data_IF_109215991550
#
_entry.id   IF_109215991550
#
_cell.length_a   1.000
_cell.length_b   1.000
_cell.length_c   1.000
_cell.angle_alpha   90.00
_cell.angle_beta   90.00
_cell.angle_gamma   90.00
#
_symmetry.space_group_name_H-M   'P 1'
#
loop_
_entity.id
_entity.type
_entity.pdbx_description
1 polymer ?
#
# COMPACT_ATOMS: atom_id res chain seq x y z
N UNK A 1 -28.49 -55.52 -20.56
CA UNK A 1 -28.53 -54.29 -21.09
C UNK A 1 -29.57 -53.54 -20.50
N UNK A 2 -29.41 -52.07 -20.60
CA UNK A 2 -30.72 -51.35 -20.56
C UNK A 2 -31.32 -51.33 -19.49
N UNK A 3 -30.81 -50.04 -18.16
CA UNK A 3 -31.96 -49.34 -17.43
C UNK A 3 -31.06 -48.25 -17.83
N UNK A 4 -32.07 -47.05 -18.45
CA UNK A 4 -31.98 -45.76 -18.61
C UNK A 4 -32.88 -44.49 -17.10
N UNK A 5 -32.28 -43.80 -17.01
CA UNK A 5 -32.95 -43.35 -15.99
C UNK A 5 -32.14 -42.88 -14.58
N UNK A 6 -31.73 -41.59 -14.05
CA UNK A 6 -31.76 -40.29 -14.36
C UNK A 6 -30.72 -39.00 -13.53
N UNK A 7 -29.87 -38.52 -14.35
CA UNK A 7 -29.02 -37.52 -13.78
C UNK A 7 -29.88 -37.05 -12.67
N UNK A 8 -29.34 -37.18 -11.35
CA UNK A 8 -29.93 -35.89 -10.33
C UNK A 8 -28.65 -35.12 -10.77
N UNK A 9 -29.74 -33.81 -10.39
CA UNK A 9 -29.45 -32.19 -10.50
C UNK A 9 -28.43 -31.55 -9.34
N UNK A 10 -27.01 -31.68 -9.83
CA UNK A 10 -26.09 -31.01 -8.98
C UNK A 10 -26.29 -29.65 -8.57
N UNK A 11 -27.05 -29.06 -8.82
CA UNK A 11 -27.80 -27.50 -8.25
C UNK A 11 -28.51 -27.51 -6.97
N UNK A 12 -29.18 -28.90 -6.54
CA UNK A 12 -29.71 -28.79 -5.03
C UNK A 12 -29.44 -28.77 -4.20
N UNK A 13 -28.05 -29.42 -4.16
CA UNK A 13 -27.35 -29.83 -3.02
C UNK A 13 -26.43 -28.90 -2.75
N UNK A 14 -26.04 -27.82 -3.25
CA UNK A 14 -25.30 -26.72 -3.48
C UNK A 14 -26.22 -25.79 -2.93
N UNK A 15 -27.55 -25.56 -2.70
CA UNK A 15 -28.83 -25.28 -2.15
C UNK A 15 -29.36 -25.05 -0.78
N UNK A 16 -28.44 -26.25 -0.98
CA UNK A 16 -29.16 -26.97 0.53
C UNK A 16 -28.28 -26.84 1.56
N UNK A 17 -27.07 -26.51 1.24
CA UNK A 17 -25.54 -26.31 1.71
C UNK A 17 -25.51 -24.80 2.31
N UNK A 18 -25.89 -24.03 0.84
CA UNK A 18 -26.19 -22.49 1.36
C UNK A 18 -27.11 -22.09 2.57
N UNK A 19 -28.35 -22.92 2.24
CA UNK A 19 -29.70 -22.53 3.42
C UNK A 19 -28.81 -22.86 4.76
N UNK A 20 -27.98 -23.91 5.13
CA UNK A 20 -27.69 -24.32 6.15
C UNK A 20 -26.83 -23.16 6.50
N UNK A 21 -25.84 -22.63 5.98
CA UNK A 21 -24.94 -21.64 6.60
C UNK A 21 -25.45 -20.06 6.67
N UNK A 22 -26.50 -20.05 6.27
CA UNK A 22 -27.66 -18.75 6.17
C UNK A 22 -28.30 -18.56 7.59
N UNK A 23 -28.96 -19.80 7.93
CA UNK A 23 -29.54 -19.96 9.44
C UNK A 23 -28.71 -19.89 10.41
N UNK A 24 -27.22 -20.23 9.96
CA UNK A 24 -26.58 -20.40 11.34
C UNK A 24 -25.82 -18.68 11.35
N UNK A 25 -26.24 -17.92 10.03
CA UNK A 25 -25.57 -16.36 10.72
C UNK A 25 -26.78 -15.45 10.97
N UNK A 26 -27.75 -15.99 10.74
CA UNK A 26 -29.04 -15.42 11.81
C UNK A 26 -29.21 -15.22 12.79
N UNK A 27 -29.09 -15.93 13.60
CA UNK A 27 -29.70 -16.81 14.64
C UNK A 27 -28.83 -15.52 16.11
N UNK A 28 -27.70 -14.66 16.10
CA UNK A 28 -27.82 -13.96 16.72
C UNK A 28 -27.02 -12.56 16.86
N UNK A 29 -27.88 -11.30 16.07
CA UNK A 29 -27.64 -10.02 16.34
C UNK A 29 -28.74 -9.17 16.77
N UNK A 30 -29.12 -9.68 18.19
CA UNK A 30 -30.21 -8.64 18.73
C UNK A 30 -29.00 -8.14 20.28
N UNK A 31 -28.08 -7.08 19.56
CA UNK A 31 -27.73 -6.58 20.72
C UNK A 31 -27.65 -4.85 20.45
N UNK A 32 -28.78 -3.81 20.90
CA UNK A 32 -28.41 -2.68 20.94
C UNK A 32 -27.31 -2.36 21.36
N UNK A 33 -26.07 -2.31 20.64
CA UNK A 33 -24.88 -1.85 21.15
C UNK A 33 -25.23 0.06 21.50
N UNK A 34 -25.12 0.23 22.56
CA UNK A 34 -24.68 1.68 23.02
C UNK A 34 -24.07 2.93 22.48
N UNK A 35 -24.29 2.97 21.08
CA UNK A 35 -23.56 4.08 20.78
C UNK A 35 -22.94 5.25 21.26
N UNK A 36 -21.59 5.18 22.26
CA UNK A 36 -20.98 5.57 23.06
C UNK A 36 -20.18 6.57 22.40
N UNK A 37 -20.76 7.81 22.45
CA UNK A 37 -19.40 9.12 21.94
C UNK A 37 -18.26 9.23 22.42
N UNK A 38 -17.34 9.01 21.71
CA UNK A 38 -16.39 10.05 22.81
C UNK A 38 -15.65 11.06 21.90
N UNK A 39 -15.81 12.16 22.92
CA UNK A 39 -15.49 13.16 22.84
C UNK A 39 -13.84 13.20 22.64
N UNK A 40 -13.28 14.13 22.10
CA UNK A 40 -11.68 14.22 21.67
C UNK A 40 -11.58 14.75 23.45
N UNK A 41 -12.05 15.38 23.89
CA UNK A 41 -11.48 15.96 25.09
C UNK A 41 -11.62 15.08 26.58
N UNK A 42 -12.49 14.02 26.36
CA UNK A 42 -12.63 12.89 27.67
C UNK A 42 -12.31 11.92 27.57
N UNK A 43 -11.89 10.89 28.54
CA UNK A 43 -11.50 9.88 28.65
C UNK A 43 -12.38 8.80 28.45
N UNK A 44 -11.91 7.51 27.44
CA UNK A 44 -12.52 6.88 26.77
C UNK A 44 -12.62 5.54 27.95
N UNK A 45 -13.93 5.63 28.43
CA UNK A 45 -13.98 4.57 29.35
C UNK A 45 -13.98 2.78 29.07
N UNK A 46 -14.23 2.56 27.60
CA UNK A 46 -13.66 1.42 26.84
C UNK A 46 -12.54 1.22 26.46
N UNK A 47 -11.81 0.17 27.14
CA UNK A 47 -10.48 -0.34 27.36
C UNK A 47 -9.87 -0.44 25.61
N UNK A 48 -10.83 -1.02 24.74
CA UNK A 48 -10.56 -1.60 23.30
C UNK A 48 -10.88 0.35 22.66
N UNK A 49 -11.69 0.51 23.04
CA UNK A 49 -11.54 1.79 21.92
C UNK A 49 -10.94 3.06 22.62
N UNK A 50 -10.16 3.26 23.78
CA UNK A 50 -9.17 3.76 24.12
C UNK A 50 -7.75 3.24 23.04
N UNK A 51 -7.77 2.01 23.10
CA UNK A 51 -6.75 1.16 22.10
C UNK A 51 -6.62 1.74 20.92
N UNK A 52 -7.71 1.86 20.26
CA UNK A 52 -7.98 2.71 19.33
C UNK A 52 -8.21 3.78 19.02
N UNK A 53 -8.18 5.06 20.02
CA UNK A 53 -7.68 6.09 19.98
C UNK A 53 -6.21 6.49 20.11
N UNK A 54 -5.93 5.89 21.02
CA UNK A 54 -3.97 5.33 21.23
C UNK A 54 -3.73 5.62 20.27
N UNK A 55 -4.03 4.33 18.78
CA UNK A 55 -4.15 4.22 17.15
C UNK A 55 -3.93 5.41 16.69
N UNK A 56 -4.98 5.99 17.29
CA UNK A 56 -5.51 7.79 16.48
C UNK A 56 -4.65 8.38 16.60
N UNK A 57 -3.84 8.36 17.94
CA UNK A 57 -3.18 10.06 18.55
C UNK A 57 -2.60 10.87 17.45
N UNK A 58 -1.98 10.52 16.20
CA UNK A 58 -1.78 11.47 14.98
C UNK A 58 -2.93 11.06 13.82
N UNK A 59 -3.68 11.65 14.06
CA UNK A 59 -4.14 12.02 12.68
C UNK A 59 -3.16 12.69 11.67
N UNK A 60 -2.27 12.36 11.29
CA UNK A 60 -1.86 12.41 10.37
C UNK A 60 -1.84 12.17 8.61
N UNK A 61 -0.98 13.15 8.02
CA UNK A 61 -0.91 12.57 6.50
C UNK A 61 0.26 12.21 6.31
N UNK A 62 1.62 11.83 6.85
CA UNK A 62 2.43 12.27 6.66
C UNK A 62 3.35 11.60 8.10
N UNK A 63 4.72 10.87 7.65
CA UNK A 63 5.49 11.07 8.58
C UNK A 63 6.25 12.04 9.02
N UNK A 64 6.31 13.25 8.24
CA UNK A 64 6.97 14.64 8.11
C UNK A 64 5.67 15.62 9.16
N UNK A 65 4.66 15.26 9.05
CA UNK A 65 3.21 15.74 9.59
C UNK A 65 3.32 15.40 11.55
N UNK A 66 3.77 14.50 11.62
CA UNK A 66 3.96 13.34 12.85
C UNK A 66 5.34 13.74 13.18
N UNK A 67 5.98 13.95 12.93
CA UNK A 67 7.35 14.84 13.44
C UNK A 67 7.27 16.29 13.55
N UNK A 68 6.62 17.27 12.62
CA UNK A 68 6.37 18.26 12.66
C UNK A 68 5.31 18.82 14.17
N UNK A 69 4.17 17.88 13.77
CA UNK A 69 3.08 18.61 14.42
C UNK A 69 3.30 17.86 16.07
N UNK A 70 3.60 17.03 16.26
CA UNK A 70 3.66 16.15 17.51
C UNK A 70 5.25 15.85 18.17
N UNK A 71 6.28 16.39 17.62
CA UNK A 71 7.32 16.20 18.15
C UNK A 71 8.17 14.65 17.97
N UNK A 72 7.42 13.81 17.41
CA UNK A 72 8.00 12.28 17.32
C UNK A 72 8.94 12.45 16.46
N UNK A 73 10.05 11.59 16.74
CA UNK A 73 11.80 11.31 16.79
C UNK A 73 12.13 9.85 15.84
N UNK A 74 11.14 9.08 16.85
CA UNK A 74 11.46 7.78 16.47
C UNK A 74 11.33 7.05 15.30
N UNK A 75 12.43 6.34 14.53
CA UNK A 75 12.14 5.69 13.30
C UNK A 75 11.34 4.38 13.59
N UNK A 76 10.18 4.11 12.98
CA UNK A 76 9.15 2.81 13.14
C UNK A 76 7.67 3.19 11.98
N UNK A 77 7.13 2.12 12.53
CA UNK A 77 5.42 1.98 11.84
C UNK A 77 4.65 3.01 12.85
N UNK A 78 4.18 3.68 11.34
CA UNK A 78 3.11 4.44 12.21
C UNK A 78 1.83 4.40 11.34
N UNK A 79 0.80 4.76 12.15
CA UNK A 79 -0.28 4.83 10.98
C UNK A 79 -0.88 6.48 10.38
N UNK A 80 -1.41 6.05 8.94
CA UNK A 80 -1.33 7.49 8.62
C UNK A 80 -2.88 7.47 7.86
N UNK A 81 -3.56 8.65 7.53
CA UNK A 81 -5.02 9.14 7.06
C UNK A 81 -4.76 9.67 5.58
N UNK A 82 -5.35 8.79 4.92
CA UNK A 82 -5.24 9.22 3.51
C UNK A 82 -6.19 10.32 3.19
N UNK A 83 -6.65 11.36 2.23
CA UNK A 83 -7.51 12.28 1.94
C UNK A 83 -8.83 12.09 1.58
N UNK A 84 -9.06 10.87 1.45
CA UNK A 84 -10.33 9.74 1.36
C UNK A 84 -10.77 9.53 2.67
N UNK A 85 -9.60 9.52 3.92
CA UNK A 85 -10.30 8.46 5.09
C UNK A 85 -9.74 7.53 5.23
N UNK A 86 -8.57 7.20 4.24
CA UNK A 86 -8.06 5.43 4.26
C UNK A 86 -6.85 5.73 5.52
N UNK A 87 -6.99 4.85 6.59
CA UNK A 87 -6.40 4.36 7.60
C UNK A 87 -5.80 3.28 6.94
N UNK A 88 -3.85 3.76 6.74
CA UNK A 88 -2.78 2.76 6.37
C UNK A 88 -1.77 2.28 7.55
N UNK A 89 -1.29 1.79 7.75
CA UNK A 89 0.25 1.60 7.91
C UNK A 89 1.70 1.77 7.40
N UNK A 90 2.66 2.27 7.71
CA UNK A 90 3.98 2.80 6.88
C UNK A 90 5.24 2.90 7.57
N UNK A 91 6.61 2.45 7.44
CA UNK A 91 7.90 3.38 7.88
C UNK A 91 7.72 4.53 7.41
N UNK A 92 8.09 5.40 8.98
CA UNK A 92 8.65 6.42 8.69
C UNK A 92 9.93 6.32 9.32
N UNK A 93 10.97 7.24 8.28
CA UNK A 93 12.50 7.51 8.44
C UNK A 93 12.09 8.93 9.11
N UNK A 94 12.51 8.74 10.64
CA UNK A 94 12.64 10.33 11.78
C UNK A 94 13.78 10.57 11.54
N UNK A 95 14.79 10.11 11.46
CA UNK A 95 16.33 10.40 11.31
C UNK A 95 16.67 10.72 9.99
N UNK A 96 17.03 10.68 8.50
CA UNK A 96 17.46 10.93 7.68
C UNK A 96 17.01 12.38 7.23
N UNK A 97 18.23 13.72 7.06
CA UNK A 97 18.77 14.79 7.35
C UNK A 97 16.91 15.39 7.71
N UNK A 98 17.23 15.03 9.08
CA UNK A 98 15.99 15.86 9.52
C UNK A 98 14.75 15.27 9.41
N UNK A 99 15.18 14.07 9.48
CA UNK A 99 13.62 13.34 9.48
C UNK A 99 12.23 13.77 8.86
N UNK A 100 11.19 12.97 8.78
CA UNK A 100 10.22 12.61 8.43
C UNK A 100 9.74 12.11 6.94
N UNK A 101 10.57 11.30 6.30
CA UNK A 101 9.96 10.41 5.23
C UNK A 101 9.44 9.30 5.39
N UNK A 102 8.21 9.34 4.75
CA UNK A 102 7.19 8.23 4.67
C UNK A 102 7.81 7.31 3.55
N UNK A 103 7.39 5.98 3.58
CA UNK A 103 7.73 4.85 2.93
C UNK A 103 6.49 5.20 2.27
N UNK A 104 6.27 4.49 0.70
CA UNK A 104 5.09 5.00 0.16
C UNK A 104 4.98 4.15 -0.80
N UNK A 105 6.33 3.51 -1.15
CA UNK A 105 6.57 1.92 -2.17
C UNK A 105 7.67 0.98 -1.89
N UNK A 106 8.26 0.18 -2.71
CA UNK A 106 9.70 -0.62 -2.31
C UNK A 106 9.12 -1.58 -4.28
N UNK A 107 10.14 -1.70 -4.38
CA UNK A 107 9.94 -2.05 -6.07
C UNK A 107 11.55 -3.26 -5.51
N UNK A 108 10.23 -4.66 -5.55
CA UNK A 108 11.30 -6.00 -5.55
C UNK A 108 11.29 -6.92 -6.38
N UNK A 109 12.52 -7.36 -7.07
CA UNK A 109 12.09 -8.65 -7.83
C UNK A 109 12.09 -10.17 -7.32
N UNK A 110 11.21 -10.60 -7.70
CA UNK A 110 11.11 -12.10 -7.03
C UNK A 110 11.52 -13.28 -8.07
N UNK A 111 11.83 -12.93 -8.94
CA UNK A 111 12.58 -14.07 -10.03
C UNK A 111 13.01 -13.37 -11.26
N UNK A 112 14.52 -12.95 -11.10
CA UNK A 112 15.38 -12.93 -12.25
C UNK A 112 15.11 -13.18 -13.47
N UNK A 113 14.97 -14.19 -13.39
CA UNK A 113 14.83 -15.25 -14.65
C UNK A 113 13.63 -15.49 -15.42
N UNK A 114 12.20 -15.06 -14.69
CA UNK A 114 11.32 -14.69 -15.06
C UNK A 114 10.80 -13.33 -15.91
N UNK A 115 10.23 -13.42 -16.90
CA UNK A 115 10.40 -12.02 -17.72
C UNK A 115 8.62 -11.77 -17.77
N UNK A 116 8.69 -10.64 -17.08
CA UNK A 116 7.27 -10.22 -16.75
C UNK A 116 6.28 -10.94 -16.50
N UNK A 117 6.71 -11.74 -15.37
CA UNK A 117 5.12 -12.74 -14.81
C UNK A 117 5.20 -12.69 -13.54
N UNK A 118 4.39 -13.63 -13.05
CA UNK A 118 3.62 -12.86 -11.87
C UNK A 118 4.85 -12.73 -10.35
N UNK A 119 4.55 -11.50 -10.28
CA UNK A 119 5.70 -10.65 -8.97
C UNK A 119 5.96 -9.50 -9.61
N UNK A 120 6.29 -9.47 -11.48
CA UNK A 120 6.28 -8.04 -12.05
C UNK A 120 5.69 -6.59 -12.19
N UNK A 121 4.97 -6.64 -10.55
CA UNK A 121 4.02 -5.61 -10.70
C UNK A 121 4.32 -4.07 -11.14
N UNK A 122 5.49 -3.75 -11.48
CA UNK A 122 6.15 -2.34 -11.63
C UNK A 122 6.42 -2.21 -13.18
N UNK A 123 6.38 -3.70 -13.83
CA UNK A 123 6.97 -3.67 -15.24
C UNK A 123 5.27 -4.30 -15.73
N UNK A 124 5.54 -5.27 -16.04
CA UNK A 124 4.16 -6.21 -16.29
C UNK A 124 3.82 -7.20 -15.96
N UNK A 125 2.63 -8.12 -15.16
CA UNK A 125 2.50 -9.54 -15.32
C UNK A 125 2.70 -10.48 -16.21
N UNK A 126 1.61 -9.54 -16.91
CA UNK A 126 1.51 -10.19 -18.38
C UNK A 126 2.38 -10.73 -19.73
N UNK A 127 3.62 -10.72 -19.28
CA UNK A 127 4.40 -10.88 -20.32
C UNK A 127 4.93 -9.55 -20.99
N UNK A 128 5.58 -10.12 -22.31
CA UNK A 128 5.93 -8.46 -22.93
C UNK A 128 5.18 -8.67 -24.55
N UNK A 129 3.92 -7.95 -23.79
CA UNK A 129 3.06 -7.97 -25.09
C UNK A 129 3.35 -6.28 -25.61
N UNK A 130 3.34 -6.28 -27.36
CA UNK A 130 3.22 -5.07 -27.89
C UNK A 130 1.68 -4.27 -27.83
N UNK A 131 0.83 -5.54 -27.76
CA UNK A 131 -0.68 -4.68 -26.86
C UNK A 131 -0.88 -3.88 -25.71
N UNK A 132 -0.10 -4.33 -25.00
CA UNK A 132 0.05 -3.96 -23.34
C UNK A 132 1.46 -2.90 -23.11
N UNK A 133 1.68 -1.91 -23.92
CA UNK A 133 2.67 -0.63 -24.04
C UNK A 133 2.85 -0.10 -22.81
N UNK A 134 2.11 0.03 -21.62
CA UNK A 134 2.10 0.61 -20.21
C UNK A 134 1.92 -0.87 -19.47
N UNK A 135 1.98 -2.21 -19.90
CA UNK A 135 2.46 -3.12 -18.74
C UNK A 135 1.74 -2.83 -17.90
N UNK A 136 1.00 -3.14 -16.86
CA UNK A 136 0.58 -3.21 -15.41
C UNK A 136 0.02 -1.93 -14.85
N UNK A 137 0.82 -0.44 -15.47
CA UNK A 137 0.44 0.75 -15.17
C UNK A 137 0.72 1.54 -13.92
N UNK A 138 1.66 0.18 -12.59
CA UNK A 138 1.49 0.79 -11.80
C UNK A 138 1.90 2.07 -11.01
N UNK A 139 3.17 2.82 -11.80
CA UNK A 139 3.21 4.05 -11.38
C UNK A 139 2.41 4.94 -11.84
N UNK A 140 1.26 4.81 -12.80
CA UNK A 140 0.84 6.13 -12.75
C UNK A 140 -1.07 5.44 -12.40
N UNK A 141 -1.27 4.44 -11.43
CA UNK A 141 -2.76 4.08 -10.87
C UNK A 141 -2.71 4.37 -9.73
N UNK A 142 -3.74 3.98 -9.06
CA UNK A 142 -4.25 4.03 -7.57
C UNK A 142 -4.10 3.27 -6.90
N UNK A 143 -3.51 1.78 -7.72
CA UNK A 143 -4.22 0.25 -6.71
C UNK A 143 -2.37 0.45 -6.39
N UNK A 144 -3.00 -0.37 -5.09
CA UNK A 144 -2.25 -0.83 -3.60
C UNK A 144 -1.80 -1.87 -3.39
N UNK A 145 -0.90 -2.59 -2.73
CA UNK A 145 -0.09 -4.11 -2.28
C UNK A 145 0.98 -4.00 -1.29
N UNK A 146 1.08 -5.21 -1.32
CA UNK A 146 1.87 -5.57 -0.20
C UNK A 146 1.68 -4.46 1.51
N UNK A 147 2.49 -5.08 2.37
CA UNK A 147 2.92 -4.52 3.57
C UNK A 147 4.52 -3.71 3.61
N UNK A 148 3.70 -2.67 4.75
CA UNK A 148 5.42 -2.13 5.06
C UNK A 148 6.48 -3.14 5.63
N UNK A 149 6.08 -3.85 6.46
CA UNK A 149 7.06 -5.05 7.09
C UNK A 149 7.58 -6.13 6.25
N UNK A 150 6.61 -6.25 4.97
CA UNK A 150 7.08 -7.34 3.92
C UNK A 150 7.66 -6.66 2.52
N UNK A 151 8.41 -5.22 2.61
CA UNK A 151 8.53 -4.62 1.66
C UNK A 151 10.10 -4.85 0.92
N UNK A 152 11.11 -5.65 1.83
CA UNK A 152 11.83 -6.41 1.18
C UNK A 152 11.68 -7.58 1.15
N UNK A 153 10.30 -8.33 0.83
CA UNK A 153 9.85 -9.57 0.41
C UNK A 153 9.01 -9.94 -0.55
N UNK A 154 8.38 -8.73 -1.30
CA UNK A 154 7.42 -8.42 -2.01
C UNK A 154 7.19 -7.07 -2.47
N UNK A 155 7.16 -6.43 -3.52
CA UNK A 155 6.40 -5.08 -3.34
C UNK A 155 5.71 -4.76 -2.69
N UNK A 156 5.51 -3.41 -2.09
CA UNK A 156 4.92 -2.95 -1.65
C UNK A 156 4.77 -1.22 -2.31
N UNK A 157 3.44 -0.77 -2.40
CA UNK A 157 2.41 0.30 -2.44
C UNK A 157 1.81 0.63 -1.76
N UNK A 158 1.47 1.80 -0.93
CA UNK A 158 0.41 2.13 -0.16
C UNK A 158 -0.55 3.41 -0.43
N UNK A 159 -1.25 3.62 0.27
CA UNK A 159 -2.12 5.24 -0.42
C UNK A 159 -1.04 6.62 -0.53
N UNK A 160 0.11 6.15 0.53
CA UNK A 160 0.59 7.87 0.71
C UNK A 160 1.54 7.98 -0.88
N UNK A 161 1.58 7.25 -1.75
CA UNK A 161 2.53 7.17 -2.81
C UNK A 161 1.47 8.19 -3.69
N UNK A 162 0.45 8.12 -3.96
CA UNK A 162 -0.50 9.21 -4.53
C UNK A 162 -1.05 10.12 -3.74
N UNK A 163 -1.29 9.94 -2.94
CA UNK A 163 -1.94 10.97 -2.32
C UNK A 163 -1.11 11.87 -1.26
N UNK A 164 0.22 12.06 -0.85
CA UNK A 164 1.19 12.64 -0.27
C UNK A 164 1.57 13.55 -1.31
N UNK A 165 1.62 14.97 -0.80
CA UNK A 165 2.14 16.01 -1.09
C UNK A 165 3.56 16.36 -0.53
N UNK A 166 4.76 15.47 -1.11
CA UNK A 166 5.95 15.98 -0.66
C UNK A 166 6.77 16.36 -1.23
N UNK A 167 7.85 16.87 -0.84
CA UNK A 167 9.27 17.63 -2.16
C UNK A 167 9.89 17.10 -2.60
N UNK A 168 10.77 16.02 -1.89
CA UNK A 168 11.75 15.09 -2.20
C UNK A 168 11.53 13.68 -2.44
N UNK A 169 12.64 13.08 -2.90
CA UNK A 169 12.75 11.24 -2.67
C UNK A 169 13.99 10.87 -2.03
N UNK A 170 13.66 9.81 -1.12
CA UNK A 170 14.40 9.15 -0.36
C UNK A 170 14.39 7.86 -0.94
N UNK A 171 15.45 7.21 -1.07
CA UNK A 171 15.46 5.89 -1.78
C UNK A 171 16.71 5.23 -0.93
N UNK A 172 16.50 3.66 -0.64
CA UNK A 172 17.03 2.45 0.50
C UNK A 172 17.38 1.66 -0.69
N UNK A 173 18.81 0.98 -1.02
CA UNK A 173 18.33 -0.34 -1.48
C UNK A 173 19.29 -1.18 0.05
N UNK A 174 17.91 -1.84 -0.37
CA UNK A 174 17.82 -2.91 1.28
C UNK A 174 17.89 -4.36 0.92
N UNK A 175 19.12 -5.10 1.46
CA UNK A 175 18.54 -6.72 0.94
C UNK A 175 17.07 -7.36 0.78
N UNK A 176 17.02 -8.31 0.25
CA UNK A 176 16.19 -8.95 0.03
C UNK A 176 15.93 -9.83 1.39
N UNK A 177 14.43 -9.72 2.09
CA UNK A 177 14.08 -10.32 3.42
C UNK A 177 14.76 -10.31 4.72
N UNK A 178 15.42 -8.71 4.77
CA UNK A 178 15.74 -8.11 5.70
C UNK A 178 14.73 -7.52 6.75
N UNK A 179 14.67 -8.13 7.78
CA UNK A 179 13.75 -7.72 8.54
C UNK A 179 13.70 -6.34 9.00
N UNK A 180 12.39 -5.24 8.81
CA UNK A 180 12.19 -4.06 9.27
C UNK A 180 13.40 -3.18 10.41
N UNK A 181 13.45 -4.28 11.30
CA UNK A 181 14.82 -3.10 12.48
C UNK A 181 15.92 -2.98 11.78
N UNK A 182 16.03 -3.86 11.05
CA UNK A 182 17.68 -4.20 10.51
C UNK A 182 17.91 -3.14 8.86
N UNK A 183 16.67 -2.69 8.31
CA UNK A 183 16.67 -1.79 7.02
C UNK A 183 17.74 -0.71 7.44
N UNK A 184 17.96 -0.28 8.09
CA UNK A 184 18.68 1.10 7.99
C UNK A 184 20.40 0.79 8.34
N UNK A 185 20.80 -0.65 9.19
CA UNK A 185 21.82 -0.95 8.89
C UNK A 185 22.69 -1.85 7.95
N UNK A 186 21.31 -2.65 7.38
CA UNK A 186 22.04 -3.70 6.50
C UNK A 186 21.49 -2.82 4.68
N UNK A 187 20.94 -1.68 4.83
CA UNK A 187 21.20 -0.73 3.55
C UNK A 187 22.61 -0.48 3.12
N UNK A 188 22.64 -1.05 1.50
CA UNK A 188 23.93 -0.87 1.12
C UNK A 188 24.48 0.44 0.70
N UNK A 189 23.24 0.93 -0.22
CA UNK A 189 23.48 2.34 -0.71
C UNK A 189 21.62 3.32 0.10
N UNK A 190 22.04 4.77 0.47
CA UNK A 190 21.05 5.19 1.13
C UNK A 190 21.11 6.82 0.48
N UNK A 191 20.35 7.36 -0.18
CA UNK A 191 20.47 8.88 -0.83
C UNK A 191 18.96 9.64 -0.93
N UNK A 192 19.29 10.74 -0.93
CA UNK A 192 18.20 11.47 -1.20
C UNK A 192 18.41 12.91 -1.97
N UNK A 193 16.93 13.12 -2.53
CA UNK A 193 17.60 14.86 -3.00
C UNK A 193 16.63 15.95 -1.91
N UNK A 194 17.38 16.91 -2.16
CA UNK A 194 17.29 18.41 -1.73
C UNK A 194 16.67 19.59 -2.42
N UNK A 195 16.36 18.85 -3.83
CA UNK A 195 16.16 20.32 -4.40
C UNK A 195 14.60 20.74 -5.16
N UNK A 196 13.61 20.41 -3.96
CA UNK A 196 12.50 20.20 -4.17
C UNK A 196 11.58 19.46 -5.19
N UNK A 197 12.73 18.77 -5.60
CA UNK A 197 11.56 18.55 -7.60
C UNK A 197 10.31 18.21 -7.86
N UNK A 198 9.84 17.35 -6.47
CA UNK A 198 8.82 16.90 -6.68
C UNK A 198 7.50 18.29 -6.74
N UNK A 199 8.00 19.22 -6.17
CA UNK A 199 6.81 20.37 -5.78
C UNK A 199 6.39 20.82 -7.42
N UNK A 200 6.77 20.72 -8.58
CA UNK A 200 6.91 21.26 -9.88
C UNK A 200 6.38 20.01 -10.81
N UNK A 201 6.29 18.71 -9.94
CA UNK A 201 5.83 17.52 -10.62
C UNK A 201 4.46 17.07 -10.04
N UNK A 202 3.85 17.93 -8.97
CA UNK A 202 2.71 17.53 -8.39
C UNK A 202 2.57 17.03 -7.46
N UNK A 203 3.56 16.68 -6.40
CA UNK A 203 4.05 17.03 -5.13
C UNK A 203 4.59 15.02 -4.88
N UNK A 204 4.60 14.27 -5.93
CA UNK A 204 4.48 12.93 -6.03
C UNK A 204 4.91 12.47 -7.33
N UNK A 205 5.61 10.99 -6.96
CA UNK A 205 5.75 10.18 -8.10
C UNK A 205 4.75 9.53 -9.40
N UNK A 206 3.26 9.69 -8.43
CA UNK A 206 2.44 9.11 -9.08
C UNK A 206 1.74 10.39 -9.76
N UNK A 207 2.10 11.68 -9.88
CA UNK A 207 1.68 12.70 -10.31
C UNK A 207 3.17 13.17 -11.45
N UNK A 208 4.28 13.10 -11.41
CA UNK A 208 5.31 12.70 -11.96
C UNK A 208 4.89 11.79 -12.79
N UNK A 209 4.97 10.48 -12.86
CA UNK A 209 4.76 9.70 -13.79
C UNK A 209 3.70 9.95 -14.94
N UNK A 210 2.33 10.42 -14.11
CA UNK A 210 1.30 10.62 -15.13
C UNK A 210 1.60 11.73 -15.77
N UNK A 211 2.35 12.54 -15.97
CA UNK A 211 2.90 13.72 -17.21
C UNK A 211 3.87 13.07 -17.88
N UNK A 212 4.83 12.39 -17.42
CA UNK A 212 5.95 11.64 -18.32
C UNK A 212 5.08 10.77 -18.78
N UNK A 213 3.76 9.77 -19.09
CA UNK A 213 3.47 8.87 -19.32
C UNK A 213 2.52 9.50 -20.78
N UNK A 214 1.46 10.70 -20.32
CA UNK A 214 0.85 11.69 -21.09
C UNK A 214 1.56 12.75 -21.82
N UNK A 215 2.85 12.67 -22.17
CA UNK A 215 4.01 13.32 -23.48
C UNK A 215 4.01 12.63 -24.15
N UNK A 216 3.36 12.78 -25.28
CA UNK A 216 3.42 12.29 -26.61
C UNK A 216 5.08 11.92 -26.88
N UNK A 217 5.76 12.95 -26.70
CA UNK A 217 7.15 13.32 -27.18
C UNK A 217 8.09 12.47 -26.54
N UNK A 218 8.15 12.36 -25.28
CA UNK A 218 8.81 11.25 -24.41
C UNK A 218 8.23 9.55 -24.78
N UNK A 219 7.33 8.94 -24.77
CA UNK A 219 6.95 7.77 -25.56
C UNK A 219 8.44 6.67 -26.21
N UNK A 220 8.47 7.77 -27.42
CA UNK A 220 9.86 6.88 -28.00
C UNK A 220 11.12 6.48 -27.42
N UNK A 221 11.28 7.79 -26.28
CA UNK A 221 12.84 7.93 -25.66
C UNK A 221 12.60 7.04 -24.50
N UNK A 222 11.76 6.87 -23.64
CA UNK A 222 11.48 5.79 -22.88
C UNK A 222 11.96 4.09 -23.03
N UNK A 223 11.17 3.88 -23.83
CA UNK A 223 11.78 2.42 -24.57
C UNK A 223 13.13 2.51 -24.92
N UNK A 224 13.59 3.15 -24.90
CA UNK A 224 15.06 2.91 -25.37
C UNK A 224 15.73 2.88 -24.39
N UNK A 225 15.66 3.58 -22.80
CA UNK A 225 16.65 3.97 -22.05
C UNK A 225 15.89 2.89 -21.06
N UNK A 226 15.64 1.75 -20.83
CA UNK A 226 15.40 0.51 -20.40
C UNK A 226 15.93 -0.58 -20.77
N UNK A 227 16.72 -0.77 -21.47
CA UNK A 227 17.05 -1.98 -21.80
C UNK A 227 18.94 -1.83 -20.52
#
# INVERSE_FOLDING_TARGET
MDLSEDFENPILYITSVLRLLCSFMFHNVANQEKVTFCNIRDTCSNPEAAKLLDKMKFAARSCKEIRDKYRVYDDGLYYLISSRGVLYQTYCDMTTAGGGWTLVASVHENNMYGKCTVGDRWSSQQGNDPNRPNGDGTWANTVTFGTAVAATSDDYKNPGYFDIRGRDVSVWHVPNNVQLQHWKTASFLRYHTENHFLTVHGGNLFNLFKILLTLPALLPMLYKLLL
#
